data_IF_542477642344
#
_entry.id   IF_542477642344
#
_cell.length_a   1.000
_cell.length_b   1.000
_cell.length_c   1.000
_cell.angle_alpha   90.00
_cell.angle_beta   90.00
_cell.angle_gamma   90.00
#
_symmetry.space_group_name_H-M   'P 1'
#
loop_
_entity.id
_entity.type
_entity.pdbx_description
1 polymer ?
#
# COMPACT_ATOMS: atom_id res chain seq x y z
N UNK A 1 12.65 -23.95 22.77
CA UNK A 1 12.07 -22.62 22.55
C UNK A 1 10.92 -22.71 21.12
N UNK A 2 10.07 -22.47 21.19
CA UNK A 2 9.26 -22.84 20.11
C UNK A 2 9.47 -21.11 19.44
N UNK A 3 9.68 -21.46 18.50
CA UNK A 3 9.98 -19.81 17.84
C UNK A 3 8.40 -19.46 16.95
N UNK A 4 8.11 -18.48 17.36
CA UNK A 4 6.84 -17.87 16.65
C UNK A 4 7.08 -17.00 15.12
N UNK A 5 6.54 -18.13 14.55
CA UNK A 5 6.34 -17.39 13.19
C UNK A 5 5.85 -16.00 13.10
N UNK A 6 6.87 -15.06 12.57
CA UNK A 6 6.46 -13.62 12.73
C UNK A 6 6.17 -12.89 10.95
N UNK A 7 5.25 -12.96 10.49
CA UNK A 7 4.98 -12.82 9.50
C UNK A 7 4.97 -11.39 8.97
N UNK A 8 5.58 -10.41 10.09
CA UNK A 8 6.05 -9.15 9.29
C UNK A 8 7.66 -9.21 8.49
N UNK A 9 8.05 -10.12 9.32
CA UNK A 9 9.47 -10.77 8.30
C UNK A 9 9.45 -11.47 6.99
N UNK A 10 8.20 -12.35 6.60
CA UNK A 10 7.93 -12.74 5.61
C UNK A 10 6.91 -12.03 4.54
N UNK A 11 7.32 -10.82 4.25
CA UNK A 11 6.35 -9.51 3.41
C UNK A 11 4.84 -9.52 3.92
N UNK A 12 5.05 -10.53 5.30
CA UNK A 12 3.32 -10.00 5.99
C UNK A 12 2.73 -11.37 5.26
N UNK A 13 3.38 -12.20 5.11
CA UNK A 13 2.24 -13.72 4.44
C UNK A 13 3.10 -14.87 5.92
N UNK A 14 2.01 -15.79 5.78
CA UNK A 14 1.79 -16.43 7.22
C UNK A 14 2.87 -17.63 6.45
N UNK A 15 3.03 -18.76 7.31
CA UNK A 15 3.94 -20.48 7.01
C UNK A 15 3.30 -20.93 5.94
N UNK A 16 2.20 -20.41 5.91
CA UNK A 16 1.45 -21.46 4.22
C UNK A 16 1.72 -20.05 3.25
N UNK A 17 1.87 -19.24 3.25
CA UNK A 17 2.30 -18.57 1.95
C UNK A 17 0.90 -17.79 2.42
N UNK A 18 -0.44 -17.47 2.74
CA UNK A 18 -1.63 -16.52 3.07
C UNK A 18 -1.17 -15.18 3.17
N UNK A 19 -1.76 -14.20 2.73
CA UNK A 19 -1.76 -13.02 3.57
C UNK A 19 -2.31 -13.43 4.88
N UNK A 20 -1.50 -12.47 5.97
CA UNK A 20 -1.88 -12.17 7.12
C UNK A 20 -2.69 -10.81 7.65
N UNK A 21 -3.81 -10.82 7.67
CA UNK A 21 -4.46 -9.91 7.55
C UNK A 21 -4.05 -8.89 8.88
N UNK A 22 -3.38 -9.31 9.81
CA UNK A 22 -2.91 -8.62 11.16
C UNK A 22 -1.63 -7.37 10.73
N UNK A 23 -0.74 -8.36 9.66
CA UNK A 23 -0.08 -7.19 9.31
C UNK A 23 0.42 -6.75 7.52
N UNK A 24 -0.57 -7.44 6.60
CA UNK A 24 -1.07 -7.15 5.38
C UNK A 24 0.52 -7.25 4.67
N UNK A 25 0.40 -7.90 3.32
CA UNK A 25 1.17 -8.20 2.24
C UNK A 25 1.42 -6.73 1.73
N UNK A 26 2.89 -6.29 1.96
CA UNK A 26 3.48 -4.86 1.94
C UNK A 26 3.23 -3.97 1.16
N UNK A 27 2.42 -4.00 0.23
CA UNK A 27 2.08 -3.33 -1.07
C UNK A 27 0.93 -2.70 -0.90
N UNK A 28 0.95 -1.13 -0.37
CA UNK A 28 -0.26 -0.58 -0.70
C UNK A 28 -0.10 0.32 -0.99
N UNK A 29 -1.29 0.75 -2.13
CA UNK A 29 -1.34 1.63 -3.37
C UNK A 29 -0.58 2.83 -2.53
N UNK A 30 -0.34 3.92 -3.23
CA UNK A 30 0.62 5.13 -2.43
C UNK A 30 0.31 6.42 -3.70
N UNK A 31 -0.72 7.08 -3.43
CA UNK A 31 -1.52 7.88 -4.14
C UNK A 31 -0.19 8.82 -4.29
N UNK A 32 0.31 9.47 -3.76
CA UNK A 32 1.88 10.36 -3.62
C UNK A 32 2.59 9.78 -4.86
N UNK A 33 3.09 8.50 -5.36
CA UNK A 33 3.49 7.96 -6.78
C UNK A 33 3.14 8.47 -7.44
N UNK A 34 1.72 8.50 -7.37
CA UNK A 34 0.77 8.58 -8.45
C UNK A 34 0.23 9.94 -8.51
N UNK A 35 0.49 11.06 -8.55
CA UNK A 35 0.06 12.29 -8.53
C UNK A 35 -0.95 12.74 -7.96
N UNK A 36 -1.16 12.22 -6.83
CA UNK A 36 -1.92 11.95 -6.08
C UNK A 36 -3.50 11.75 -6.50
N UNK A 37 -3.15 10.81 -7.09
CA UNK A 37 -4.43 9.65 -7.50
C UNK A 37 -4.42 8.69 -6.89
N UNK A 38 -5.75 8.01 -6.48
CA UNK A 38 -6.36 6.89 -6.00
C UNK A 38 -5.93 5.60 -7.40
N UNK A 39 -5.81 4.24 -6.87
CA UNK A 39 -5.70 3.24 -8.51
C UNK A 39 -7.16 3.17 -9.26
N UNK A 40 -8.10 3.68 -8.69
CA UNK A 40 -9.36 4.21 -9.93
C UNK A 40 -9.30 5.14 -10.19
N UNK A 41 -7.84 6.30 -10.37
CA UNK A 41 -7.57 7.59 -10.92
C UNK A 41 -8.02 8.53 -10.10
N UNK A 42 -9.33 8.62 -9.51
CA UNK A 42 -10.10 9.45 -8.77
C UNK A 42 -9.19 10.03 -7.73
N UNK A 43 -9.25 11.43 -7.14
CA UNK A 43 -8.09 12.12 -6.57
C UNK A 43 -8.13 11.39 -5.43
N UNK A 44 -7.23 11.69 -4.55
CA UNK A 44 -7.08 10.97 -3.32
C UNK A 44 -6.67 12.13 -2.23
N UNK A 45 -7.69 12.95 -1.32
CA UNK A 45 -7.62 13.88 -0.58
C UNK A 45 -7.12 13.86 0.60
N UNK A 46 -6.80 12.83 1.22
CA UNK A 46 -5.68 12.05 1.99
C UNK A 46 -4.11 13.00 1.58
N UNK A 47 -3.96 12.89 0.39
CA UNK A 47 -2.98 13.58 -0.33
C UNK A 47 -2.90 15.01 -0.31
N UNK A 48 -2.96 15.77 0.62
CA UNK A 48 -3.37 16.82 0.75
C UNK A 48 -2.57 18.20 -0.45
N UNK A 49 -2.77 19.25 -0.44
CA UNK A 49 -2.99 20.31 -1.79
C UNK A 49 -1.53 20.59 -1.88
N UNK A 50 -0.94 19.89 -1.71
CA UNK A 50 0.78 20.66 -2.07
C UNK A 50 1.52 18.89 -3.53
N UNK A 51 0.87 17.91 -3.68
CA UNK A 51 0.94 17.18 -4.96
C UNK A 51 0.35 18.55 -6.33
N UNK A 52 0.98 19.28 -6.66
CA UNK A 52 0.19 19.76 -7.91
C UNK A 52 0.11 18.75 -9.02
N UNK A 53 -1.81 19.01 -8.87
CA UNK A 53 -2.48 17.82 -9.62
C UNK A 53 -2.10 18.21 -11.51
N UNK A 54 -0.79 18.16 -11.88
CA UNK A 54 -1.01 18.46 -13.11
C UNK A 54 -1.58 17.45 -14.12
N UNK A 55 -3.53 17.75 -14.49
CA UNK A 55 -3.83 16.53 -15.44
C UNK A 55 -3.14 16.55 -16.71
N UNK A 56 -2.30 15.18 -17.23
CA UNK A 56 -1.81 14.99 -18.32
C UNK A 56 -3.18 14.56 -19.12
N UNK A 57 -3.98 15.57 -19.69
CA UNK A 57 -5.22 14.79 -20.82
C UNK A 57 -4.42 14.30 -21.69
N UNK A 58 -4.41 12.97 -22.41
CA UNK A 58 -4.38 12.97 -23.56
C UNK A 58 -5.59 13.23 -24.76
#
# INVERSE_FOLDING_TARGET
MFEYYKPTEHGGLKEDGIPDMRVGTGEKYKPTEHSGLKEDGVPDMRVGSGSTYKPTGK
#
